data_IF_905146337530
#
_entry.id   IF_905146337530
#
_cell.length_a   1.000
_cell.length_b   1.000
_cell.length_c   1.000
_cell.angle_alpha   90.00
_cell.angle_beta   90.00
_cell.angle_gamma   90.00
#
_symmetry.space_group_name_H-M   'P 1'
#
loop_
_entity.id
_entity.type
_entity.pdbx_description
1 polymer ?
#
# COMPACT_ATOMS: atom_id res chain seq x y z
N UNK A 1 -18.08 -22.81 -18.00
CA UNK A 1 -16.84 -23.02 -17.46
C UNK A 1 -16.84 -21.49 -16.76
N UNK A 2 -17.71 -20.32 -17.96
CA UNK A 2 -17.64 -19.08 -17.74
C UNK A 2 -18.53 -18.56 -15.76
N UNK A 3 -19.03 -19.47 -15.83
CA UNK A 3 -20.18 -18.98 -14.79
C UNK A 3 -19.24 -19.44 -13.28
N UNK A 4 -18.79 -20.42 -12.99
CA UNK A 4 -17.68 -20.99 -12.30
C UNK A 4 -16.74 -19.69 -11.35
N UNK A 5 -15.97 -19.06 -12.74
CA UNK A 5 -15.28 -18.01 -12.35
C UNK A 5 -15.80 -16.78 -11.89
N UNK A 6 -17.15 -16.50 -12.30
CA UNK A 6 -17.85 -15.20 -11.95
C UNK A 6 -18.36 -15.19 -10.07
N UNK A 7 -17.83 -16.52 -9.99
CA UNK A 7 -18.46 -16.80 -8.62
C UNK A 7 -17.29 -17.18 -7.43
N UNK A 8 -16.35 -17.38 -8.28
CA UNK A 8 -14.64 -16.98 -7.84
C UNK A 8 -14.58 -15.72 -7.45
N UNK A 9 -15.05 -14.79 -8.40
CA UNK A 9 -14.79 -13.38 -8.08
C UNK A 9 -15.75 -12.88 -6.79
N UNK A 10 -17.24 -13.21 -6.98
CA UNK A 10 -18.32 -12.48 -5.91
C UNK A 10 -17.53 -13.28 -4.70
N UNK A 11 -17.07 -14.35 -4.45
CA UNK A 11 -16.43 -14.67 -3.07
C UNK A 11 -15.35 -14.61 -2.78
N UNK A 12 -14.70 -14.08 -3.13
CA UNK A 12 -13.39 -13.03 -3.31
C UNK A 12 -13.47 -11.75 -2.65
N UNK A 13 -14.66 -11.32 -3.27
CA UNK A 13 -14.82 -10.00 -3.13
C UNK A 13 -16.05 -9.68 -1.38
N UNK A 14 -16.74 -11.23 -1.06
CA UNK A 14 -17.00 -11.13 0.24
C UNK A 14 -16.24 -11.39 1.63
N UNK A 15 -15.24 -11.98 0.87
CA UNK A 15 -13.95 -12.09 1.47
C UNK A 15 -13.58 -10.76 2.04
N UNK A 16 -13.12 -10.13 0.83
CA UNK A 16 -12.26 -8.95 1.46
C UNK A 16 -13.28 -7.90 2.13
N UNK A 17 -14.38 -8.29 2.14
CA UNK A 17 -15.36 -7.16 2.46
C UNK A 17 -15.63 -7.71 3.78
N UNK A 18 -15.38 -9.33 4.66
CA UNK A 18 -15.38 -9.63 6.28
C UNK A 18 -13.94 -8.97 6.61
N UNK A 19 -12.98 -8.87 5.58
CA UNK A 19 -11.87 -8.28 6.22
C UNK A 19 -11.46 -6.75 6.09
N UNK A 20 -12.21 -6.28 5.92
CA UNK A 20 -12.88 -4.40 6.38
C UNK A 20 -12.11 -3.87 4.92
N UNK A 21 -12.21 -4.38 3.61
CA UNK A 21 -11.92 -3.93 2.03
C UNK A 21 -13.27 -3.95 1.10
N UNK A 22 -13.40 -3.36 0.73
CA UNK A 22 -14.15 -2.72 0.06
C UNK A 22 -14.16 -2.84 -1.36
N UNK A 23 -14.27 -4.00 -2.41
CA UNK A 23 -13.80 -3.77 -3.21
C UNK A 23 -14.29 -3.96 -4.27
N UNK A 24 -14.55 -3.17 -5.62
CA UNK A 24 -15.78 -3.15 -6.87
C UNK A 24 -14.94 -4.68 -7.53
N UNK A 25 -15.84 -5.16 -8.17
CA UNK A 25 -16.13 -6.32 -8.78
C UNK A 25 -15.05 -6.55 -9.83
N UNK A 26 -14.47 -5.37 -10.68
CA UNK A 26 -13.55 -5.65 -11.65
C UNK A 26 -11.85 -5.50 -10.99
N UNK A 27 -12.14 -4.92 -9.47
CA UNK A 27 -11.08 -4.60 -8.78
C UNK A 27 -10.82 -6.13 -8.17
N UNK A 28 -11.54 -6.80 -7.68
CA UNK A 28 -11.78 -8.18 -7.24
C UNK A 28 -11.14 -9.05 -8.51
N UNK A 29 -11.44 -8.98 -9.10
CA UNK A 29 -10.95 -9.90 -10.53
C UNK A 29 -9.60 -10.14 -11.24
N UNK A 30 -9.27 -8.22 -10.77
CA UNK A 30 -8.13 -8.26 -10.66
C UNK A 30 -6.78 -9.02 -10.00
N UNK A 31 -7.82 -8.70 -8.56
CA UNK A 31 -6.78 -9.45 -7.86
C UNK A 31 -6.61 -10.79 -7.81
N UNK A 32 -8.06 -11.53 -7.90
CA UNK A 32 -7.95 -13.05 -8.50
C UNK A 32 -6.75 -13.20 -9.51
N UNK A 33 -6.84 -12.63 -10.66
CA UNK A 33 -5.74 -12.69 -11.84
C UNK A 33 -4.59 -13.18 -11.10
N UNK A 34 -3.94 -11.65 -10.42
CA UNK A 34 -2.53 -11.59 -9.54
C UNK A 34 -2.40 -13.16 -9.02
N UNK A 35 -3.74 -13.65 -8.55
CA UNK A 35 -3.07 -14.40 -6.48
C UNK A 35 -2.92 -15.90 -8.17
N UNK A 36 -4.14 -16.23 -9.02
CA UNK A 36 -4.08 -17.11 -9.66
C UNK A 36 -2.35 -17.49 -11.07
N UNK A 37 -2.42 -16.32 -10.88
CA UNK A 37 -1.10 -16.42 -12.44
C UNK A 37 0.06 -16.04 -11.39
N UNK A 38 0.45 -15.67 -10.70
CA UNK A 38 1.34 -15.17 -9.45
C UNK A 38 2.37 -14.16 -9.53
N UNK A 39 1.63 -13.65 -10.62
CA UNK A 39 1.83 -11.82 -11.82
C UNK A 39 2.09 -10.67 -10.42
N UNK A 40 2.91 -9.63 -10.44
CA UNK A 40 2.49 -8.62 -9.72
C UNK A 40 1.76 -7.90 -9.99
N UNK A 41 1.10 -7.06 -9.29
CA UNK A 41 0.15 -5.96 -9.59
C UNK A 41 0.97 -4.55 -8.85
N UNK A 42 0.50 -3.56 -10.12
CA UNK A 42 0.92 -2.81 -10.21
C UNK A 42 -0.40 -1.49 -10.06
N UNK A 43 -0.54 -1.03 -9.23
CA UNK A 43 -2.09 -0.14 -8.53
C UNK A 43 -1.29 1.17 -8.59
N UNK A 44 -1.89 2.03 -9.72
CA UNK A 44 -1.54 3.63 -10.11
C UNK A 44 -2.89 4.59 -9.45
N UNK A 45 -2.59 5.71 -9.15
CA UNK A 45 -4.08 6.29 -8.41
C UNK A 45 -3.36 7.74 -8.14
N UNK A 46 -4.00 8.43 -7.41
CA UNK A 46 -3.96 9.26 -6.73
C UNK A 46 -3.72 9.64 -5.23
N UNK A 47 -2.69 9.96 -4.13
CA UNK A 47 -3.13 9.71 -2.73
C UNK A 47 -3.48 9.54 -1.92
N UNK A 48 -4.03 8.30 -0.68
CA UNK A 48 -4.95 8.59 -0.38
C UNK A 48 -6.00 7.54 -0.80
N UNK A 49 -5.83 6.94 -1.96
CA UNK A 49 -7.40 6.22 -2.29
C UNK A 49 -7.23 4.64 -2.26
N UNK A 50 -6.76 4.30 -1.23
CA UNK A 50 -6.39 2.69 -0.45
C UNK A 50 -5.36 2.23 -0.94
N UNK A 51 -4.46 2.10 -2.26
CA UNK A 51 -3.41 1.33 -2.74
C UNK A 51 -3.00 0.76 -1.74
N UNK A 52 -2.13 1.30 -0.59
CA UNK A 52 -1.42 0.36 0.31
C UNK A 52 -2.56 -0.37 1.26
N UNK A 53 -3.59 -0.07 1.38
CA UNK A 53 -4.62 -1.03 2.06
C UNK A 53 -5.06 -1.88 1.43
N UNK A 54 -4.63 -2.29 -0.32
CA UNK A 54 -4.85 -3.50 -0.81
C UNK A 54 -4.04 -4.42 0.04
N UNK A 55 -2.90 -4.24 -0.41
CA UNK A 55 -1.89 -5.61 0.32
C UNK A 55 -1.80 -5.40 1.73
N UNK A 56 -2.43 -5.23 2.68
CA UNK A 56 -2.66 -5.13 4.51
C UNK A 56 -3.80 -5.99 4.25
N UNK A 57 -5.02 -6.01 3.50
CA UNK A 57 -6.09 -6.84 3.08
C UNK A 57 -5.48 -7.86 2.42
N UNK A 58 -4.98 -8.01 1.51
CA UNK A 58 -4.61 -9.06 0.79
C UNK A 58 -3.83 -10.40 2.06
N UNK A 59 -3.14 -9.96 2.85
CA UNK A 59 -2.02 -10.43 3.84
C UNK A 59 -3.08 -10.63 4.64
N UNK A 60 -3.81 -10.29 4.83
CA UNK A 60 -5.00 -10.62 6.23
C UNK A 60 -5.71 -11.99 5.87
N UNK A 61 -6.36 -11.57 4.29
CA UNK A 61 -6.95 -12.33 3.84
C UNK A 61 -6.52 -13.95 3.40
N UNK A 62 -4.84 -13.66 3.08
CA UNK A 62 -4.11 -15.27 3.10
C UNK A 62 -3.95 -15.48 4.07
N UNK A 63 -3.75 -14.83 5.19
CA UNK A 63 -3.04 -14.91 6.86
C UNK A 63 -1.79 -15.04 6.61
N UNK A 64 -0.94 -14.70 6.09
CA UNK A 64 0.27 -14.44 5.71
C UNK A 64 1.03 -13.29 5.90
N UNK A 65 2.37 -12.99 6.42
CA UNK A 65 2.66 -12.14 6.55
C UNK A 65 2.56 -10.96 5.46
N UNK A 66 3.00 -9.52 5.74
CA UNK A 66 3.35 -7.96 5.00
C UNK A 66 4.39 -8.06 5.32
N UNK A 67 5.56 -8.10 4.15
CA UNK A 67 6.42 -7.56 4.14
C UNK A 67 6.10 -6.48 3.52
N UNK A 68 6.91 -5.30 4.10
CA UNK A 68 7.30 -3.62 3.45
C UNK A 68 8.38 -2.87 2.63
N UNK A 69 8.46 -3.11 1.57
CA UNK A 69 9.29 -1.62 1.03
C UNK A 69 8.94 -0.89 0.58
N UNK A 70 9.33 0.26 1.51
CA UNK A 70 8.83 1.71 0.90
C UNK A 70 10.04 2.34 0.30
N UNK A 71 9.57 2.57 -0.70
CA UNK A 71 10.13 3.52 -1.76
C UNK A 71 10.49 4.80 -1.65
N UNK A 72 11.52 5.82 -1.67
CA UNK A 72 11.71 7.22 -1.31
C UNK A 72 13.21 7.21 -2.09
N UNK A 73 13.33 8.63 -2.45
CA UNK A 73 14.22 9.07 -3.39
C UNK A 73 15.79 8.72 -2.75
N UNK A 74 17.62 8.54 -3.34
CA UNK A 74 18.11 7.59 -2.77
C UNK A 74 17.78 6.18 -2.22
N UNK A 75 16.97 5.39 -2.30
CA UNK A 75 16.74 4.57 -1.88
C UNK A 75 17.96 3.31 -2.45
N UNK A 76 18.83 3.18 -1.80
CA UNK A 76 19.85 1.99 -1.92
C UNK A 76 19.67 0.64 -2.48
N UNK A 77 20.17 -0.01 -3.16
CA UNK A 77 19.73 -1.77 -3.64
C UNK A 77 20.51 -2.43 -2.40
N UNK A 78 21.80 -2.19 -1.65
CA UNK A 78 21.69 -2.81 -0.75
C UNK A 78 20.34 -2.56 0.19
N UNK A 79 20.01 -1.55 0.84
CA UNK A 79 18.58 -1.17 1.41
C UNK A 79 17.53 -1.69 1.34
N UNK A 80 17.03 -2.28 -0.17
CA UNK A 80 15.80 -3.48 -0.05
C UNK A 80 16.38 -4.44 -0.84
N UNK A 81 17.48 -4.96 -1.52
CA UNK A 81 18.22 -6.56 -0.96
C UNK A 81 18.42 -7.71 -0.16
N UNK A 82 19.78 -7.18 0.05
CA UNK A 82 20.64 -7.48 1.48
C UNK A 82 21.72 -6.62 2.18
N UNK A 83 22.14 -6.78 3.39
CA UNK A 83 23.26 -6.52 4.13
C UNK A 83 24.12 -7.46 4.82
N UNK A 84 25.55 -7.25 4.05
CA UNK A 84 26.13 -7.98 5.19
C UNK A 84 26.48 -7.07 6.51
N UNK A 85 26.18 -8.09 7.34
CA UNK A 85 26.75 -7.69 8.74
C UNK A 85 27.93 -7.86 9.66
N UNK A 86 28.75 -6.56 9.19
CA UNK A 86 30.55 -6.24 8.86
C UNK A 86 30.58 -6.06 10.56
N UNK A 87 29.98 -6.01 11.60
CA UNK A 87 30.23 -5.86 13.28
C UNK A 87 29.80 -7.37 13.69
N UNK A 88 29.21 -8.09 13.21
CA UNK A 88 28.85 -9.47 13.36
C UNK A 88 30.15 -10.60 13.07
N UNK A 89 30.57 -10.13 11.24
CA UNK A 89 31.53 -10.68 10.61
C UNK A 89 32.63 -10.40 11.16
N UNK A 90 32.89 -9.31 12.01
CA UNK A 90 34.32 -9.07 12.44
C UNK A 90 34.62 -9.65 13.58
N UNK A 91 33.35 -9.95 14.39
CA UNK A 91 33.70 -10.27 15.89
C UNK A 91 33.52 -12.13 15.43
N UNK A 92 33.00 -12.69 14.56
CA UNK A 92 33.58 -13.98 14.23
C UNK A 92 35.23 -14.49 13.55
N UNK A 93 35.92 -13.14 12.75
CA UNK A 93 37.13 -13.23 12.66
C UNK A 93 37.59 -13.29 13.44
N UNK A 94 37.04 -12.23 14.69
CA UNK A 94 38.13 -12.55 15.73
C UNK A 94 38.56 -13.87 16.54
N UNK A 95 36.95 -14.06 16.76
CA UNK A 95 36.79 -15.54 17.53
C UNK A 95 37.34 -16.70 16.69
N UNK A 96 37.68 -16.59 15.68
CA UNK A 96 38.37 -17.96 14.80
C UNK A 96 39.90 -17.23 14.22
N UNK A 97 40.37 -16.00 14.82
CA UNK A 97 42.21 -15.77 14.73
C UNK A 97 42.53 -17.37 15.07
N UNK A 98 42.10 -17.63 16.73
CA UNK A 98 43.54 -19.24 16.71
C UNK A 98 42.87 -20.26 16.30
N UNK A 99 41.92 -20.14 15.30
CA UNK A 99 41.51 -21.64 14.37
C UNK A 99 42.67 -22.09 13.05
N UNK A 100 43.11 -23.21 13.53
CA UNK A 100 44.07 -23.73 12.62
C UNK A 100 43.56 -24.51 11.03
N UNK A 101 42.33 -23.96 10.97
CA UNK A 101 41.57 -24.35 9.78
C UNK A 101 42.20 -23.51 8.10
N UNK A 102 41.90 -23.96 7.01
CA UNK A 102 42.76 -23.06 5.69
C UNK A 102 41.79 -21.94 5.67
N UNK A 103 42.49 -20.76 5.18
CA UNK A 103 41.95 -19.60 5.12
C UNK A 103 40.70 -19.89 4.35
N UNK A 104 40.62 -20.74 3.04
CA UNK A 104 38.92 -20.90 2.47
C UNK A 104 37.66 -21.71 2.98
N UNK A 105 38.18 -22.26 4.13
CA UNK A 105 37.21 -23.23 5.18
C UNK A 105 36.95 -21.46 5.71
N UNK A 106 37.97 -21.15 6.12
CA UNK A 106 37.40 -19.82 7.21
C UNK A 106 36.20 -18.26 6.38
N UNK A 107 36.81 -18.43 5.13
CA UNK A 107 36.16 -17.50 4.08
C UNK A 107 34.21 -17.87 3.89
N UNK A 108 34.58 -19.37 3.53
CA UNK A 108 32.85 -19.88 3.44
C UNK A 108 32.24 -19.73 5.03
N UNK A 109 32.88 -19.75 5.67
CA UNK A 109 32.53 -19.42 7.13
C UNK A 109 31.77 -17.71 7.24
N UNK A 110 32.39 -16.94 7.22
CA UNK A 110 32.88 -15.47 7.19
C UNK A 110 31.32 -15.01 6.09
N UNK A 111 31.33 -15.71 4.77
CA UNK A 111 30.44 -15.53 4.06
C UNK A 111 29.31 -16.04 3.74
N UNK A 112 28.19 -16.08 4.67
CA UNK A 112 27.41 -17.36 4.79
C UNK A 112 26.05 -16.58 5.44
N UNK A 113 24.98 -17.22 4.99
CA UNK A 113 23.72 -16.35 5.08
C UNK A 113 22.96 -16.16 6.77
N UNK A 114 24.40 -16.73 8.14
CA UNK A 114 24.39 -16.11 9.24
C UNK A 114 24.60 -14.81 9.38
N UNK A 115 25.53 -14.08 8.52
CA UNK A 115 25.35 -12.88 8.34
C UNK A 115 25.08 -12.02 7.52
N UNK A 116 24.06 -12.25 6.74
CA UNK A 116 23.50 -11.67 6.06
C UNK A 116 22.09 -11.24 6.33
N UNK A 117 22.00 -9.76 6.42
CA UNK A 117 20.64 -9.03 6.79
C UNK A 117 19.91 -9.28 5.85
N UNK A 118 18.71 -10.10 6.04
CA UNK A 118 17.43 -10.38 4.66
C UNK A 118 16.94 -8.98 4.87
N UNK A 119 16.93 -7.76 3.67
CA UNK A 119 16.24 -6.85 3.28
C UNK A 119 14.87 -7.62 3.18
N UNK A 120 13.99 -6.26 2.67
CA UNK A 120 12.55 -6.83 2.41
C UNK A 120 12.42 -7.67 1.01
N UNK A 121 12.76 -7.66 0.32
CA UNK A 121 12.97 -8.17 -1.01
C UNK A 121 13.45 -9.98 -0.90
N UNK A 122 14.71 -10.07 -0.52
CA UNK A 122 15.33 -11.40 -0.26
C UNK A 122 14.42 -11.53 1.04
N UNK A 123 14.00 -11.07 2.01
CA UNK A 123 12.94 -11.63 2.75
C UNK A 123 11.81 -12.08 2.38
N UNK A 124 10.95 -11.50 1.27
CA UNK A 124 9.97 -11.68 0.59
C UNK A 124 10.21 -13.36 -0.04
N UNK A 125 11.32 -13.43 -0.76
CA UNK A 125 11.74 -14.38 -1.75
C UNK A 125 11.86 -16.26 -0.78
N UNK A 126 12.97 -15.80 0.87
CA UNK A 126 13.02 -16.46 1.05
C UNK A 126 11.94 -16.79 2.17
N UNK A 127 10.60 -16.34 2.82
CA UNK A 127 9.90 -16.31 3.57
C UNK A 127 8.75 -17.37 3.32
N UNK A 128 8.60 -18.38 4.10
CA UNK A 128 7.43 -19.52 3.61
C UNK A 128 6.68 -19.50 5.44
N UNK A 129 5.37 -19.08 5.01
CA UNK A 129 4.65 -19.65 3.84
C UNK A 129 4.71 -17.94 3.13
N UNK A 130 4.42 -18.30 1.87
CA UNK A 130 4.99 -16.94 0.63
C UNK A 130 4.42 -15.73 1.25
N UNK A 131 4.52 -14.67 1.67
CA UNK A 131 4.30 -13.53 1.82
C UNK A 131 3.68 -12.55 1.08
N UNK A 132 2.96 -11.49 1.55
CA UNK A 132 2.57 -10.55 0.67
C UNK A 132 3.71 -9.25 0.88
N UNK A 133 4.41 -9.08 -0.11
CA UNK A 133 4.94 -7.92 -0.84
C UNK A 133 4.66 -6.36 -1.53
N UNK A 134 4.70 -5.41 -0.47
CA UNK A 134 4.23 -4.22 -0.81
C UNK A 134 5.45 -3.39 -1.03
N UNK A 135 5.39 -2.96 -2.46
CA UNK A 135 6.43 -2.28 -2.97
C UNK A 135 5.60 -0.89 -3.09
N UNK A 136 6.27 0.00 -1.85
CA UNK A 136 5.16 1.52 -1.96
C UNK A 136 5.67 2.61 -2.17
N UNK A 137 4.92 3.42 -3.39
CA UNK A 137 5.75 4.34 -3.65
C UNK A 137 6.73 4.15 -4.93
N UNK A 138 7.08 2.91 -5.80
CA UNK A 138 7.89 2.38 -6.64
C UNK A 138 8.13 4.19 -7.75
N UNK A 139 7.05 4.98 -7.68
CA UNK A 139 7.53 6.35 -8.53
C UNK A 139 8.65 7.40 -7.57
N UNK A 140 8.73 7.11 -6.98
CA UNK A 140 9.79 7.81 -5.76
C UNK A 140 11.68 7.18 -5.69
N UNK A 141 11.56 6.10 -6.80
CA UNK A 141 12.84 5.61 -6.71
C UNK A 141 13.63 5.84 -8.38
N UNK A 142 14.75 5.66 -8.90
CA UNK A 142 15.27 5.89 -9.57
C UNK A 142 15.64 4.60 -10.84
N UNK A 143 15.86 5.12 -11.83
CA UNK A 143 16.03 3.71 -13.06
C UNK A 143 17.07 2.65 -12.68
N UNK A 144 17.88 2.69 -11.87
CA UNK A 144 18.98 1.92 -11.54
C UNK A 144 18.34 0.58 -10.38
N UNK A 145 17.34 1.18 -9.45
CA UNK A 145 16.72 0.56 -8.37
C UNK A 145 15.23 0.01 -9.33
N UNK A 146 14.70 0.25 -10.21
CA UNK A 146 13.89 -0.49 -11.25
C UNK A 146 14.11 -1.50 -11.76
N UNK A 147 15.52 -1.46 -12.26
CA UNK A 147 16.65 -2.58 -13.36
C UNK A 147 16.76 -3.52 -12.00
N UNK A 148 17.25 -3.43 -10.41
CA UNK A 148 17.03 -4.59 -9.80
C UNK A 148 15.79 -5.30 -9.59
N UNK A 149 14.97 -4.51 -9.49
CA UNK A 149 13.59 -4.92 -9.49
C UNK A 149 12.99 -6.10 -10.74
N UNK A 150 13.67 -5.72 -11.47
CA UNK A 150 13.33 -6.50 -12.94
C UNK A 150 13.47 -7.95 -12.83
N UNK A 151 14.95 -8.40 -12.07
CA UNK A 151 15.48 -9.33 -11.84
C UNK A 151 14.64 -10.09 -11.09
N UNK A 152 14.26 -9.66 -9.72
CA UNK A 152 13.27 -10.48 -8.69
C UNK A 152 12.11 -10.54 -9.48
N UNK A 153 11.04 -9.90 -10.40
CA UNK A 153 9.68 -9.56 -10.66
C UNK A 153 9.71 -10.59 -11.57
N UNK A 154 10.54 -10.72 -12.53
CA UNK A 154 10.97 -11.82 -13.77
C UNK A 154 11.45 -13.16 -13.11
N UNK A 155 11.79 -14.00 -12.26
CA UNK A 155 12.46 -14.94 -12.06
C UNK A 155 12.16 -15.34 -10.26
N UNK A 156 11.68 -14.26 -9.78
CA UNK A 156 11.71 -14.45 -8.32
C UNK A 156 12.75 -14.94 -7.78
N UNK A 157 14.14 -14.73 -8.23
CA UNK A 157 15.75 -14.78 -7.88
C UNK A 157 16.14 -13.81 -7.53
N UNK A 158 17.32 -13.39 -6.81
CA UNK A 158 17.99 -12.68 -6.63
C UNK A 158 19.75 -13.32 -6.61
N UNK A 159 20.48 -12.82 -7.19
CA UNK A 159 21.93 -12.57 -7.79
C UNK A 159 22.65 -12.44 -6.15
N UNK A 160 23.44 -12.82 -5.52
CA UNK A 160 24.53 -12.14 -4.68
C UNK A 160 26.15 -13.10 -4.92
N UNK A 161 26.82 -11.94 -5.34
CA UNK A 161 27.73 -12.27 -5.70
C UNK A 161 28.77 -13.35 -5.03
N UNK A 162 28.61 -13.78 -3.68
CA UNK A 162 29.10 -14.40 -2.65
C UNK A 162 28.78 -15.46 -2.15
N UNK A 163 27.29 -15.89 -2.89
CA UNK A 163 26.43 -16.79 -2.38
C UNK A 163 25.87 -17.43 -3.53
N UNK A 164 25.59 -16.99 -4.48
CA UNK A 164 24.98 -17.19 -6.01
C UNK A 164 23.87 -16.54 -5.94
N UNK A 165 23.14 -17.64 -6.65
CA UNK A 165 21.83 -17.06 -7.32
C UNK A 165 21.16 -17.72 -6.00
N UNK A 166 20.40 -17.31 -5.36
CA UNK A 166 18.98 -17.42 -4.53
C UNK A 166 17.56 -17.46 -4.92
N UNK A 167 16.91 -18.45 -5.20
CA UNK A 167 15.70 -18.46 -6.05
C UNK A 167 14.94 -18.39 -4.69
N UNK A 168 13.82 -17.97 -4.66
CA UNK A 168 12.09 -17.49 -4.31
C UNK A 168 11.60 -19.42 -3.37
N UNK A 169 11.86 -19.30 -2.09
CA UNK A 169 11.12 -20.85 -1.74
C UNK A 169 9.62 -21.08 -2.72
N UNK A 170 8.68 -19.70 -2.54
CA UNK A 170 7.53 -19.95 -2.78
C UNK A 170 7.60 -18.18 -2.96
N UNK A 171 6.26 -18.13 -4.04
CA UNK A 171 6.23 -16.88 -5.36
C UNK A 171 5.69 -16.01 -3.99
N UNK A 172 6.42 -14.56 -3.74
CA UNK A 172 5.15 -14.03 -2.50
C UNK A 172 4.25 -13.13 -4.02
N UNK A 173 3.33 -12.54 -3.29
CA UNK A 173 2.17 -12.14 -3.39
C UNK A 173 2.62 -10.59 -3.68
N UNK A 174 2.95 -9.89 -5.02
CA UNK A 174 3.45 -8.67 -5.25
C UNK A 174 2.52 -7.27 -5.70
N UNK A 175 2.39 -7.03 -4.46
CA UNK A 175 1.39 -5.54 -5.38
C UNK A 175 2.82 -4.27 -4.89
N UNK A 176 2.79 -3.18 -6.07
CA UNK A 176 3.43 -2.18 -6.29
C UNK A 176 2.26 -0.99 -6.21
N UNK A 177 2.42 0.31 -5.55
CA UNK A 177 1.70 1.25 -5.64
C UNK A 177 2.55 2.34 -6.40
N UNK A 178 2.00 3.28 -6.95
CA UNK A 178 2.46 4.53 -7.52
C UNK A 178 1.29 5.23 -7.46
N UNK A 179 2.13 6.16 -7.24
CA UNK A 179 1.60 8.45 -6.99
C UNK A 179 1.27 8.81 -7.89
N UNK A 180 1.83 8.38 -9.48
CA UNK A 180 2.01 8.92 -10.48
C UNK A 180 2.58 9.99 -10.63
N UNK A 181 3.82 10.56 -9.59
CA UNK A 181 4.82 11.75 -9.96
C UNK A 181 5.90 11.63 -10.87
N UNK A 182 5.82 10.01 -11.10
CA UNK A 182 7.16 9.85 -12.15
C UNK A 182 6.46 8.90 -12.79
N UNK A 183 6.72 8.71 -14.57
CA UNK A 183 6.68 7.39 -14.80
C UNK A 183 7.10 6.63 -14.49
N UNK A 184 6.61 5.36 -14.44
CA UNK A 184 7.30 4.20 -14.29
C UNK A 184 7.58 3.34 -15.97
N UNK A 185 8.94 2.80 -15.53
CA UNK A 185 9.48 2.57 -16.56
C UNK A 185 8.62 1.16 -17.32
N UNK A 186 8.22 1.08 -19.13
CA UNK A 186 7.68 0.17 -19.81
C UNK A 186 8.08 -1.30 -19.33
N UNK A 187 8.94 -1.28 -19.00
CA UNK A 187 10.15 -2.84 -18.46
C UNK A 187 9.32 -3.21 -17.32
N UNK A 188 9.08 -2.60 -16.03
CA UNK A 188 8.32 -2.65 -15.02
C UNK A 188 6.59 -3.13 -15.12
N UNK A 189 6.58 -1.88 -16.47
CA UNK A 189 4.74 -2.34 -16.35
C UNK A 189 4.57 -3.07 -17.17
N UNK A 190 5.13 -3.96 -18.20
CA UNK A 190 5.17 -5.15 -18.57
C UNK A 190 4.56 -6.80 -18.01
N UNK A 191 6.04 -6.75 -16.98
CA UNK A 191 5.67 -8.18 -15.93
C UNK A 191 4.49 -7.57 -14.92
N UNK A 192 3.94 -6.14 -14.78
CA UNK A 192 2.95 -6.33 -14.15
C UNK A 192 1.72 -6.35 -14.55
N UNK A 193 0.19 -6.92 -13.84
CA UNK A 193 -1.03 -6.35 -13.92
C UNK A 193 -0.92 -5.23 -13.78
N UNK A 194 -1.51 -4.31 -14.40
CA UNK A 194 -2.40 -2.85 -13.92
C UNK A 194 -3.53 -2.77 -13.54
N UNK A 195 -3.72 -1.95 -12.65
CA UNK A 195 -4.73 -0.93 -12.42
C UNK A 195 -4.92 0.22 -11.74
N UNK A 196 -5.79 1.07 -12.41
CA UNK A 196 -5.85 2.37 -11.92
C UNK A 196 -6.75 1.95 -10.72
N UNK A 197 -6.59 3.23 -9.75
CA UNK A 197 -7.41 3.13 -8.66
C UNK A 197 -8.01 4.56 -8.68
N UNK A 198 -8.82 5.20 -8.47
CA UNK A 198 -9.51 6.42 -8.69
C UNK A 198 -10.11 6.86 -7.47
N UNK A 199 -10.88 8.00 -7.14
CA UNK A 199 -11.34 7.97 -5.73
C UNK A 199 -12.60 6.75 -6.26
N UNK A 200 -12.97 6.49 -4.62
CA UNK A 200 -14.28 6.28 -4.80
C UNK A 200 -15.55 6.58 -4.88
N UNK A 201 -16.68 6.32 -6.13
CA UNK A 201 -17.79 6.64 -6.19
C UNK A 201 -18.70 6.99 -4.71
N UNK A 202 -19.63 7.63 -4.41
CA UNK A 202 -20.37 7.83 -2.96
C UNK A 202 -20.78 6.41 -2.49
N UNK A 203 -21.75 5.40 -3.07
CA UNK A 203 -21.62 4.07 -2.71
C UNK A 203 -20.91 3.45 -2.08
N UNK A 204 -19.71 3.45 -2.76
CA UNK A 204 -18.55 2.87 -2.51
C UNK A 204 -17.57 3.24 -0.98
N UNK A 205 -17.77 4.52 -1.30
CA UNK A 205 -16.91 5.61 -0.40
C UNK A 205 -17.93 5.16 1.10
N UNK A 206 -19.06 5.65 1.04
CA UNK A 206 -20.26 5.26 2.39
C UNK A 206 -20.13 3.86 3.02
N UNK A 207 -19.72 2.64 2.09
CA UNK A 207 -19.42 1.18 2.51
C UNK A 207 -18.44 1.33 3.51
N UNK A 208 -17.31 1.93 2.87
CA UNK A 208 -15.98 1.91 3.20
C UNK A 208 -16.02 2.62 4.78
N UNK A 209 -16.61 3.81 4.85
CA UNK A 209 -17.14 4.49 6.30
C UNK A 209 -17.57 3.99 6.74
N UNK A 210 -18.70 3.26 6.60
CA UNK A 210 -19.29 2.15 7.60
C UNK A 210 -18.74 1.11 8.20
N UNK A 211 -17.88 0.54 7.26
CA UNK A 211 -17.00 -0.73 7.58
C UNK A 211 -16.02 -0.40 8.77
N UNK A 212 -15.52 0.82 8.08
CA UNK A 212 -14.36 1.26 8.69
C UNK A 212 -14.83 2.11 10.43
N UNK A 213 -15.92 2.63 10.48
CA UNK A 213 -16.05 3.44 11.41
C UNK A 213 -17.69 2.65 12.10
N UNK A 214 -18.03 1.64 12.17
CA UNK A 214 -19.48 1.32 12.69
C UNK A 214 -20.02 1.87 13.54
N UNK A 215 -19.73 2.98 14.56
CA UNK A 215 -20.16 4.10 15.17
C UNK A 215 -20.73 5.09 14.52
N UNK A 216 -20.65 5.48 13.56
CA UNK A 216 -20.76 6.29 12.80
C UNK A 216 -22.88 6.30 12.46
N UNK A 217 -23.44 7.48 12.81
CA UNK A 217 -24.53 7.37 12.53
C UNK A 217 -25.38 7.36 11.07
N UNK A 218 -26.32 6.75 10.54
CA UNK A 218 -25.87 5.52 8.66
C UNK A 218 -26.74 7.56 8.02
N UNK A 219 -27.04 8.19 8.41
CA UNK A 219 -27.62 9.84 8.13
C UNK A 219 -26.09 10.43 8.51
N UNK A 220 -25.10 10.74 9.33
CA UNK A 220 -24.30 10.88 9.48
C UNK A 220 -23.54 10.92 8.11
N UNK A 221 -22.85 9.60 8.42
CA UNK A 221 -22.07 8.75 7.25
C UNK A 221 -22.25 9.34 5.54
N UNK A 222 -23.98 9.05 5.46
CA UNK A 222 -24.21 10.00 3.67
C UNK A 222 -23.86 11.15 3.56
N UNK A 223 -24.11 12.28 4.53
CA UNK A 223 -24.12 13.65 5.08
C UNK A 223 -22.64 13.75 4.41
N UNK A 224 -21.79 13.06 4.94
CA UNK A 224 -20.19 13.15 5.15
C UNK A 224 -19.94 12.93 3.84
N UNK A 225 -20.11 11.94 3.56
CA UNK A 225 -19.75 11.63 1.94
C UNK A 225 -20.18 12.42 0.94
N UNK A 226 -21.66 13.14 0.72
CA UNK A 226 -22.10 14.19 -0.36
C UNK A 226 -21.33 15.02 -0.03
N UNK A 227 -20.78 15.37 1.34
CA UNK A 227 -19.93 16.86 1.26
C UNK A 227 -18.46 16.29 0.47
N UNK A 228 -17.76 15.29 1.25
CA UNK A 228 -16.36 14.95 0.65
C UNK A 228 -16.63 15.06 -1.30
N UNK A 229 -17.32 14.59 -1.64
CA UNK A 229 -17.18 14.43 -3.06
C UNK A 229 -17.65 15.96 -3.37
N UNK A 230 -18.62 16.87 -2.88
CA UNK A 230 -18.60 18.10 -3.40
C UNK A 230 -17.91 18.61 -3.21
N UNK A 231 -17.03 18.55 -2.32
CA UNK A 231 -15.62 18.90 -1.75
C UNK A 231 -14.75 18.57 -3.04
N UNK A 232 -14.70 17.33 -3.53
CA UNK A 232 -13.40 16.88 -4.86
C UNK A 232 -14.14 17.94 -6.20
N UNK A 233 -14.94 18.17 -6.23
CA UNK A 233 -15.69 19.00 -7.59
C UNK A 233 -14.95 20.38 -7.17
N UNK A 234 -14.60 20.96 -6.33
CA UNK A 234 -14.00 22.52 -6.07
C UNK A 234 -12.72 22.10 -6.67
N UNK A 235 -12.05 23.33 -7.03
CA UNK A 235 -10.78 23.67 -7.62
C UNK A 235 -9.87 24.07 -6.42
N UNK A 236 -9.27 22.55 -5.42
CA UNK A 236 -8.39 22.23 -4.90
C UNK A 236 -7.49 22.14 -5.28
N UNK A 237 -6.17 22.62 -4.53
CA UNK A 237 -4.86 21.95 -4.77
C UNK A 237 -4.07 20.41 -4.50
N UNK A 238 -5.18 20.20 -3.25
CA UNK A 238 -5.31 18.75 -2.48
C UNK A 238 -6.72 18.45 -2.34
N UNK A 239 -7.24 17.47 -3.25
CA UNK A 239 -8.41 16.97 -2.89
C UNK A 239 -8.23 15.87 -1.81
N UNK A 240 -9.65 15.96 -0.87
CA UNK A 240 -9.43 14.67 0.50
C UNK A 240 -9.41 13.31 -0.20
N UNK A 241 -8.19 12.63 0.13
CA UNK A 241 -8.40 10.81 -0.15
C UNK A 241 -8.98 10.60 0.59
N UNK A 242 -9.45 9.04 0.99
CA UNK A 242 -10.41 8.34 1.74
C UNK A 242 -9.61 8.46 2.81
N UNK A 243 -8.25 8.23 3.26
CA UNK A 243 -7.72 8.78 4.72
C UNK A 243 -8.11 10.29 5.30
N UNK A 244 -8.22 11.32 4.83
CA UNK A 244 -9.05 12.43 5.07
C UNK A 244 -10.60 12.39 5.47
N UNK A 245 -11.45 11.34 4.14
CA UNK A 245 -12.68 11.61 4.91
C UNK A 245 -12.98 10.66 6.31
N UNK A 246 -12.12 9.33 6.65
CA UNK A 246 -12.24 8.81 7.71
C UNK A 246 -11.73 9.77 8.72
N UNK A 247 -10.76 10.04 8.68
CA UNK A 247 -10.05 11.55 9.23
C UNK A 247 -11.15 12.60 9.99
N UNK A 248 -11.85 12.96 9.23
CA UNK A 248 -12.80 13.63 9.05
C UNK A 248 -13.82 13.36 9.70
N UNK A 249 -14.64 11.62 9.67
CA UNK A 249 -15.75 11.34 10.29
C UNK A 249 -15.57 10.87 11.64
N UNK A 250 -14.48 10.88 12.21
CA UNK A 250 -13.50 10.82 13.23
C UNK A 250 -13.67 11.75 14.00
N UNK A 251 -13.32 13.08 13.43
CA UNK A 251 -13.31 14.61 14.00
C UNK A 251 -14.85 14.67 14.39
N UNK A 252 -15.57 14.56 13.60
CA UNK A 252 -16.96 15.11 13.42
C UNK A 252 -17.69 14.14 14.92
N UNK A 253 -17.64 13.07 15.08
CA UNK A 253 -17.98 12.37 16.30
C UNK A 253 -17.21 12.65 17.18
N UNK A 254 -15.78 12.73 17.55
CA UNK A 254 -15.17 13.40 18.67
C UNK A 254 -16.02 14.85 19.38
N UNK A 255 -16.06 15.91 17.98
CA UNK A 255 -16.98 16.79 17.94
C UNK A 255 -18.44 16.72 18.75
N UNK A 256 -19.00 15.99 18.75
CA UNK A 256 -20.43 15.20 19.15
C UNK A 256 -21.39 15.82 17.74
N UNK A 257 -20.76 16.00 16.69
CA UNK A 257 -21.79 16.03 15.83
C UNK A 257 -23.02 15.48 14.64
N UNK A 258 -24.07 14.95 15.00
CA UNK A 258 -25.05 14.17 14.80
C UNK A 258 -25.49 14.45 13.32
N UNK A 259 -25.35 15.66 12.58
CA UNK A 259 -25.48 15.88 11.26
C UNK A 259 -24.73 17.30 10.89
N UNK A 260 -24.57 16.68 9.62
CA UNK A 260 -24.28 18.30 8.93
C UNK A 260 -25.49 19.00 8.31
N UNK A 261 -25.48 20.37 9.09
CA UNK A 261 -26.36 21.30 8.88
C UNK A 261 -26.02 22.26 8.85
N UNK A 262 -27.08 23.36 8.58
CA UNK A 262 -26.65 24.68 8.61
C UNK A 262 -26.51 25.57 9.89
N UNK A 263 -27.13 24.70 10.63
CA UNK A 263 -27.19 25.40 12.04
C UNK A 263 -25.40 24.99 13.10
N UNK A 264 -24.88 23.92 12.47
CA UNK A 264 -23.90 23.26 13.23
C UNK A 264 -22.94 23.63 12.24
N UNK A 265 -22.60 25.29 11.37
CA UNK A 265 -21.60 24.94 10.44
C UNK A 265 -20.31 25.62 11.51
N UNK A 266 -19.94 26.08 12.37
CA UNK A 266 -18.95 26.37 13.11
C UNK A 266 -18.15 25.08 13.58
N UNK A 267 -18.88 24.19 14.12
CA UNK A 267 -18.34 22.72 14.60
C UNK A 267 -17.72 21.86 13.30
N UNK A 268 -18.39 22.37 12.21
CA UNK A 268 -17.93 21.77 10.60
C UNK A 268 -16.81 22.58 10.51
N UNK A 269 -16.48 23.93 9.99
CA UNK A 269 -15.34 24.86 10.20
C UNK A 269 -14.35 24.57 10.76
N UNK A 270 -14.56 24.04 12.72
CA UNK A 270 -13.58 23.62 13.22
C UNK A 270 -12.82 22.52 12.91
N UNK A 271 -13.68 21.82 12.62
CA UNK A 271 -13.27 20.24 11.91
C UNK A 271 -12.41 20.19 10.67
N UNK A 272 -12.52 20.82 9.72
CA UNK A 272 -12.17 21.14 8.40
C UNK A 272 -10.56 20.65 8.45
N UNK A 273 -9.76 20.89 9.35
CA UNK A 273 -8.44 20.75 9.29
C UNK A 273 -8.03 19.29 9.38
N UNK A 274 -9.02 18.24 9.39
CA UNK A 274 -8.84 16.90 9.34
C UNK A 274 -9.31 16.66 7.79
N UNK A 275 -9.85 17.39 7.19
CA UNK A 275 -10.19 17.26 6.10
C UNK A 275 -9.24 17.77 4.58
N UNK A 276 -9.09 19.10 4.74
CA UNK A 276 -8.37 20.31 4.01
C UNK A 276 -6.97 20.34 4.40
N UNK A 277 -6.38 20.04 3.91
CA UNK A 277 -4.75 20.33 3.86
C UNK A 277 -3.80 21.00 4.12
N UNK A 278 -4.37 22.34 2.79
CA UNK A 278 -3.64 23.28 2.55
C UNK A 278 -4.27 24.47 3.05
N UNK A 279 -3.49 25.45 3.49
CA UNK A 279 -3.48 26.80 3.84
C UNK A 279 -4.55 27.41 2.62
N UNK A 280 -4.12 27.48 1.21
CA UNK A 280 -5.14 28.31 0.28
C UNK A 280 -6.63 27.50 0.30
N UNK A 281 -6.80 26.06 -0.01
CA UNK A 281 -7.66 25.24 0.02
C UNK A 281 -9.03 25.57 1.30
N UNK A 282 -8.08 25.85 2.42
CA UNK A 282 -8.64 26.31 3.86
C UNK A 282 -9.25 27.66 3.99
N UNK A 283 -8.81 28.74 3.02
CA UNK A 283 -8.70 30.21 2.61
C UNK A 283 -9.71 29.96 1.85
N UNK A 284 -10.21 29.13 1.17
CA UNK A 284 -10.98 28.91 0.14
C UNK A 284 -12.22 28.92 0.69
N UNK A 285 -12.55 27.74 1.56
CA UNK A 285 -13.26 27.26 2.53
C UNK A 285 -14.36 28.01 3.48
N UNK A 286 -14.74 29.45 2.99
CA UNK A 286 -15.33 30.48 3.77
C UNK A 286 -16.53 29.78 4.31
N UNK A 287 -17.32 30.62 5.57
CA UNK A 287 -18.70 30.26 5.81
C UNK A 287 -19.65 30.02 4.92
N UNK A 288 -19.50 31.02 4.03
CA UNK A 288 -20.99 30.76 3.19
C UNK A 288 -20.32 29.56 2.09
N UNK A 289 -19.23 29.30 1.59
CA UNK A 289 -19.09 28.22 0.88
C UNK A 289 -19.43 26.87 1.22
N UNK A 290 -19.22 26.79 3.07
CA UNK A 290 -19.60 25.56 4.06
C UNK A 290 -20.70 25.01 4.05
N UNK A 291 -21.49 26.75 4.88
CA UNK A 291 -23.07 26.15 4.49
C UNK A 291 -23.55 26.09 3.15
N UNK A 292 -23.17 26.35 1.74
CA UNK A 292 -23.73 25.92 1.02
C UNK A 292 -23.70 24.15 0.46
N UNK A 293 -22.80 24.12 1.05
CA UNK A 293 -22.00 23.02 0.94
C UNK A 293 -22.48 21.67 2.08
N UNK A 294 -23.07 22.01 3.25
CA UNK A 294 -23.31 21.55 4.13
C UNK A 294 -25.25 21.47 3.65
N UNK A 295 -25.86 22.60 3.34
CA UNK A 295 -27.10 22.44 2.56
C UNK A 295 -27.71 21.91 1.44
N UNK A 296 -26.29 21.06 0.67
CA UNK A 296 -26.94 20.64 -0.38
C UNK A 296 -26.47 18.50 0.14
N UNK A 297 -26.05 18.68 1.13
CA UNK A 297 -26.39 17.45 1.97
C UNK A 297 -27.22 16.25 2.76
#
# INVERSE_FOLDING_TARGET
MATGRMNDVIGLQQRLEQHGFVAERSFAATLLLTMEMRRPLLLEGEAGVGKTEVAKALARLLNTRLIRLQCYEGLDAHSALYEWNYQHQLLAIKLLEQDERSIPDKEQDIFSERYLLKRPLLEAITTTPAPVLLIDEIDRTDEAFEAYLLELLSDFQLSIPELGVIRALERPFVILTSNGTREISDALRRRCLYQYVDYPGFEKELLIVRTQIPEVPEKLARQIVEFVQSVRQLDLQKKPGLAETLDWVAALLRLGVSAIDANGVEQIMDSLSALIKTREDQAGMTRPVVEKLAASC
#
